data_IF_762338134009
#
_entry.id   IF_762338134009
#
_cell.length_a   1.000
_cell.length_b   1.000
_cell.length_c   1.000
_cell.angle_alpha   90.00
_cell.angle_beta   90.00
_cell.angle_gamma   90.00
#
_symmetry.space_group_name_H-M   'P 1'
#
loop_
_entity.id
_entity.type
_entity.pdbx_description
1 polymer ?
#
# COMPACT_ATOMS: atom_id res chain seq x y z
N UNK A 1 -5.50 -6.26 11.74
CA UNK A 1 -4.41 -5.52 12.16
C UNK A 1 -4.08 -4.35 11.06
N UNK A 2 -3.99 -3.24 11.42
CA UNK A 2 -3.30 -2.09 11.04
C UNK A 2 -2.21 -1.91 11.27
N UNK A 3 -1.19 -2.41 10.29
CA UNK A 3 0.36 -1.44 10.08
C UNK A 3 0.58 0.27 9.59
N UNK A 4 0.16 1.05 9.87
CA UNK A 4 -0.41 2.37 9.19
C UNK A 4 -0.04 3.29 10.38
N UNK A 5 1.25 3.33 11.26
CA UNK A 5 1.48 4.05 12.26
C UNK A 5 0.56 5.06 12.88
N UNK A 6 -1.10 4.43 13.05
CA UNK A 6 -1.72 5.03 13.06
C UNK A 6 -2.29 6.19 12.53
N UNK A 7 -2.15 5.95 11.37
CA UNK A 7 -2.96 7.41 9.97
C UNK A 7 -4.02 7.49 10.36
N UNK A 8 -4.18 8.96 10.53
CA UNK A 8 -5.35 9.88 10.39
C UNK A 8 -6.20 9.47 9.21
N UNK A 9 -6.00 8.50 8.19
CA UNK A 9 -7.12 8.87 6.89
C UNK A 9 -7.15 7.46 7.00
N UNK A 10 -7.32 6.66 8.17
CA UNK A 10 -7.92 5.18 7.90
C UNK A 10 -9.05 4.94 7.71
N UNK A 11 -9.99 4.44 7.02
CA UNK A 11 -10.72 3.99 6.61
C UNK A 11 -11.86 3.86 7.79
N UNK A 12 -13.24 4.16 7.43
CA UNK A 12 -13.90 3.80 8.94
C UNK A 12 -14.83 2.48 8.84
N UNK A 13 -14.29 1.89 7.62
CA UNK A 13 -15.02 0.66 7.72
C UNK A 13 -13.97 -0.34 6.21
N UNK A 14 -14.00 -1.98 6.53
CA UNK A 14 -13.66 -2.36 5.61
C UNK A 14 -14.70 -3.18 5.37
N UNK A 15 -15.02 -4.20 3.77
CA UNK A 15 -15.54 -5.66 3.46
C UNK A 15 -14.45 -6.60 3.89
N UNK A 16 -14.80 -7.50 4.44
CA UNK A 16 -14.07 -9.53 4.63
C UNK A 16 -15.11 -10.18 3.77
N UNK A 17 -15.11 -10.57 2.37
CA UNK A 17 -15.65 -11.75 2.00
C UNK A 17 -14.54 -13.46 2.72
N UNK A 18 -15.88 -14.12 3.06
CA UNK A 18 -15.56 -15.22 3.06
C UNK A 18 -16.15 -15.94 1.78
N UNK A 19 -15.03 -16.91 1.37
CA UNK A 19 -14.91 -17.82 0.64
C UNK A 19 -15.13 -19.21 0.71
N UNK A 20 -15.99 -20.12 0.11
CA UNK A 20 -16.23 -21.39 0.20
C UNK A 20 -15.73 -21.99 -1.06
N UNK A 21 -14.65 -22.85 -1.24
CA UNK A 21 -14.14 -23.54 -2.17
C UNK A 21 -14.03 -22.11 -3.53
N UNK A 22 -13.32 -21.42 -3.35
CA UNK A 22 -13.03 -19.99 -3.65
C UNK A 22 -14.08 -19.24 -4.04
N UNK A 23 -15.64 -19.87 -4.43
CA UNK A 23 -16.53 -19.11 -4.25
C UNK A 23 -17.12 -17.96 -3.10
N UNK A 24 -17.04 -16.75 -3.06
CA UNK A 24 -17.72 -15.44 -2.04
C UNK A 24 -19.32 -16.25 -1.80
N UNK A 25 -19.34 -16.50 -0.29
CA UNK A 25 -20.52 -16.95 0.03
C UNK A 25 -21.31 -16.01 1.11
N UNK A 26 -20.34 -14.97 2.04
CA UNK A 26 -20.90 -14.30 2.31
C UNK A 26 -19.82 -12.85 2.80
N UNK A 27 -20.60 -11.50 3.39
CA UNK A 27 -19.44 -10.46 3.52
C UNK A 27 -19.88 -9.77 4.58
N UNK A 28 -18.96 -9.68 5.10
CA UNK A 28 -19.15 -8.63 6.54
C UNK A 28 -18.26 -7.05 6.31
N UNK A 29 -19.03 -6.67 6.54
CA UNK A 29 -18.54 -5.33 6.79
C UNK A 29 -18.17 -4.70 7.96
N UNK A 30 -16.83 -4.72 8.87
CA UNK A 30 -15.70 -4.68 10.34
C UNK A 30 -15.78 -3.05 9.90
N UNK A 31 -16.01 -2.71 11.16
CA UNK A 31 -15.46 -1.21 11.59
C UNK A 31 -14.58 -1.30 12.95
N UNK A 32 -13.94 -0.21 13.62
CA UNK A 32 -13.47 0.39 14.26
C UNK A 32 -14.47 0.14 16.03
N UNK A 33 -16.66 0.17 15.90
CA UNK A 33 -16.97 -0.46 16.73
C UNK A 33 -17.11 -2.10 16.77
N UNK A 34 -16.38 -2.76 16.07
CA UNK A 34 -16.00 -4.41 16.42
C UNK A 34 -15.19 -3.85 16.97
N UNK A 35 -14.08 -3.25 16.94
CA UNK A 35 -13.14 -3.63 17.06
C UNK A 35 -12.16 -4.24 16.19
N UNK A 36 -12.46 -4.11 14.61
CA UNK A 36 -11.87 -4.48 13.72
C UNK A 36 -11.90 -6.25 13.54
N UNK A 37 -12.84 -6.53 14.54
CA UNK A 37 -13.41 -8.01 14.41
C UNK A 37 -14.15 -8.47 13.71
N UNK A 38 -14.66 -9.67 12.95
CA UNK A 38 -15.37 -10.24 12.25
C UNK A 38 -15.48 -12.03 12.94
N UNK A 39 -16.84 -12.26 12.53
CA UNK A 39 -17.19 -13.73 12.49
C UNK A 39 -17.95 -14.03 11.72
N UNK A 40 -17.81 -15.12 11.50
CA UNK A 40 -18.93 -16.13 10.45
C UNK A 40 -19.35 -17.18 11.18
N UNK A 41 -20.49 -17.25 10.99
CA UNK A 41 -20.97 -18.40 11.99
C UNK A 41 -22.30 -19.44 11.38
N UNK A 42 -22.83 -20.70 11.71
CA UNK A 42 -23.07 -21.45 10.99
C UNK A 42 -22.84 -21.86 9.44
N UNK A 43 -21.46 -22.01 9.51
CA UNK A 43 -20.54 -22.41 8.56
C UNK A 43 -20.78 -24.27 8.39
N UNK A 44 -21.28 -24.32 6.88
CA UNK A 44 -21.72 -26.72 6.78
C UNK A 44 -20.02 -26.58 6.59
N UNK A 45 -19.75 -28.30 7.58
CA UNK A 45 -17.99 -28.32 7.09
C UNK A 45 -18.22 -29.28 6.32
N UNK A 46 -19.40 -29.84 5.37
CA UNK A 46 -18.86 -30.76 3.96
C UNK A 46 -20.19 -30.50 3.19
N UNK A 47 -19.93 -30.84 2.13
CA UNK A 47 -21.36 -30.89 0.96
C UNK A 47 -22.17 -31.99 1.19
N UNK A 48 -22.90 -32.27 0.28
CA UNK A 48 -23.65 -33.37 0.38
C UNK A 48 -23.00 -34.60 -0.09
N UNK A 49 -22.09 -34.99 -0.44
CA UNK A 49 -21.08 -35.88 -0.91
C UNK A 49 -20.14 -36.62 0.62
N UNK A 50 -20.00 -35.43 1.45
CA UNK A 50 -18.87 -35.72 2.54
C UNK A 50 -17.56 -34.90 2.67
N UNK A 51 -17.66 -34.37 1.18
CA UNK A 51 -16.52 -33.99 0.91
C UNK A 51 -16.19 -32.01 1.84
N UNK A 52 -14.98 -31.92 2.28
CA UNK A 52 -15.24 -30.91 3.44
C UNK A 52 -14.67 -29.50 2.26
N UNK A 53 -15.30 -28.65 2.76
CA UNK A 53 -15.49 -27.32 2.25
C UNK A 53 -13.76 -26.86 2.83
N UNK A 54 -13.44 -26.35 1.64
CA UNK A 54 -12.44 -25.08 2.17
C UNK A 54 -12.86 -24.14 2.29
N UNK A 55 -12.61 -23.06 3.72
CA UNK A 55 -12.72 -21.56 3.39
C UNK A 55 -11.49 -20.74 3.68
N UNK A 56 -11.54 -19.69 2.94
CA UNK A 56 -11.05 -18.64 3.01
C UNK A 56 -11.19 -17.23 3.15
N UNK A 57 -10.68 -16.68 3.76
CA UNK A 57 -11.32 -15.36 3.55
C UNK A 57 -10.53 -13.93 2.89
N UNK A 58 -11.14 -13.46 2.44
CA UNK A 58 -10.31 -11.59 1.78
C UNK A 58 -10.79 -10.59 2.09
N UNK A 59 -9.78 -9.82 2.07
CA UNK A 59 -10.40 -8.48 1.91
C UNK A 59 -10.83 -7.79 0.64
N UNK A 60 -11.83 -7.18 0.70
CA UNK A 60 -12.24 -6.00 -0.64
C UNK A 60 -10.61 -4.97 -1.03
N UNK A 61 -10.57 -4.62 -1.87
CA UNK A 61 -9.33 -3.14 -2.07
C UNK A 61 -9.78 -2.14 -1.07
N UNK A 62 -8.96 -2.11 -0.49
CA UNK A 62 -8.77 -0.28 0.47
C UNK A 62 -7.69 0.40 -0.15
N UNK A 63 -8.78 1.62 -0.26
CA UNK A 63 -7.64 2.61 -0.82
C UNK A 63 -6.15 3.13 -0.04
N UNK A 64 -5.24 3.25 -0.65
CA UNK A 64 -3.70 3.50 0.08
C UNK A 64 -3.30 2.57 1.06
N UNK A 65 -3.65 1.18 0.85
CA UNK A 65 -3.25 -0.10 1.87
C UNK A 65 -3.28 -1.04 0.75
N UNK A 66 -2.09 -1.91 1.19
CA UNK A 66 -1.97 -3.50 0.62
C UNK A 66 -2.05 -4.02 1.96
N UNK A 67 -2.99 -5.42 1.33
CA UNK A 67 -3.36 -6.31 2.49
C UNK A 67 -3.31 -8.01 2.43
N UNK A 68 -2.91 -8.10 3.27
CA UNK A 68 -1.78 -9.73 3.51
C UNK A 68 -2.80 -10.58 4.71
N UNK A 69 -3.19 -11.60 3.58
CA UNK A 69 -4.15 -12.48 4.35
C UNK A 69 -3.31 -13.57 5.37
N UNK A 70 -3.40 -14.26 6.20
CA UNK A 70 -2.51 -15.11 7.42
C UNK A 70 -3.25 -16.01 8.00
N UNK A 71 -3.93 -17.00 7.28
CA UNK A 71 -4.96 -17.81 8.11
C UNK A 71 -6.48 -17.18 7.52
N UNK A 72 -6.94 -16.75 8.74
CA UNK A 72 -7.77 -15.20 9.22
C UNK A 72 -7.51 -14.02 9.54
N UNK A 73 -6.07 -14.00 9.79
CA UNK A 73 -5.76 -12.65 9.88
C UNK A 73 -5.47 -12.20 8.80
N UNK A 74 -5.81 -10.90 9.07
CA UNK A 74 -5.82 -9.57 7.82
C UNK A 74 -5.44 -8.66 8.39
N UNK A 75 -3.74 -8.35 7.40
CA UNK A 75 -3.26 -6.93 7.84
C UNK A 75 -3.01 -6.29 6.69
N UNK A 76 -3.59 -4.47 7.29
CA UNK A 76 -3.73 -3.81 6.19
C UNK A 76 -2.03 -2.50 6.21
N UNK A 77 -1.12 -3.11 5.16
CA UNK A 77 -0.31 -1.77 5.52
C UNK A 77 -0.36 -0.75 4.31
N UNK A 78 0.06 0.51 5.40
CA UNK A 78 -0.39 1.53 4.59
C UNK A 78 0.43 1.93 3.55
N UNK A 79 0.24 1.84 2.02
CA UNK A 79 1.33 2.29 1.04
C UNK A 79 1.06 3.63 1.24
N UNK A 80 2.43 3.81 1.97
CA UNK A 80 3.10 5.26 2.07
C UNK A 80 3.14 5.88 0.68
N UNK A 81 2.90 6.81 0.34
CA UNK A 81 2.65 7.68 -0.92
C UNK A 81 4.20 9.24 -0.56
N UNK A 82 5.91 8.36 -0.64
CA UNK A 82 6.38 9.56 -0.18
C UNK A 82 6.84 10.57 -1.27
N UNK A 83 6.58 12.02 -1.46
CA UNK A 83 7.22 12.83 -1.94
C UNK A 83 8.64 13.33 -1.46
N UNK A 84 9.55 12.89 -3.00
CA UNK A 84 11.41 13.39 -2.21
C UNK A 84 11.15 14.39 -3.19
N UNK A 85 11.47 15.35 -2.48
CA UNK A 85 11.65 17.13 -3.47
C UNK A 85 13.14 17.60 -2.76
N UNK A 86 14.13 18.07 -4.13
CA UNK A 86 15.21 18.66 -3.49
C UNK A 86 15.42 20.09 -4.97
N UNK A 87 16.81 20.26 -4.79
CA UNK A 87 17.09 21.45 -5.58
C UNK A 87 18.32 21.25 -5.63
N UNK A 88 19.49 21.78 -6.44
CA UNK A 88 20.67 21.00 -6.68
C UNK A 88 21.04 22.71 -7.14
N UNK A 89 21.66 22.99 -6.58
CA UNK A 89 22.46 24.44 -5.90
C UNK A 89 23.70 24.63 -6.12
N UNK A 90 24.35 25.05 -7.20
CA UNK A 90 25.51 25.44 -7.33
C UNK A 90 26.56 26.06 -6.99
N UNK A 91 27.25 26.21 -5.97
CA UNK A 91 28.43 26.91 -5.55
C UNK A 91 29.33 26.92 -5.98
N UNK A 92 29.36 27.75 -7.13
CA UNK A 92 30.56 27.37 -8.44
C UNK A 92 30.92 28.88 -9.18
N UNK A 93 30.93 30.16 -7.89
CA UNK A 93 30.77 31.87 -8.43
C UNK A 93 30.53 31.68 -9.48
N UNK A 94 29.52 31.46 -10.25
CA UNK A 94 28.45 31.42 -11.77
C UNK A 94 29.25 30.91 -12.78
N UNK A 95 30.22 30.44 -13.03
CA UNK A 95 30.97 29.75 -13.55
C UNK A 95 29.66 29.35 -15.08
N UNK A 96 30.67 29.30 -16.26
CA UNK A 96 29.58 29.14 -17.49
C UNK A 96 29.66 28.08 -17.98
N UNK A 97 30.57 27.09 -17.91
CA UNK A 97 30.51 25.64 -18.39
C UNK A 97 29.83 24.50 -17.66
N UNK A 98 28.74 25.15 -16.86
CA UNK A 98 27.64 23.94 -16.41
C UNK A 98 27.31 22.78 -17.06
N UNK A 99 27.23 21.83 -16.76
CA UNK A 99 26.44 20.93 -17.93
C UNK A 99 24.89 21.44 -18.15
N UNK A 100 24.61 21.00 -19.17
CA UNK A 100 23.17 21.28 -19.82
C UNK A 100 21.90 20.42 -18.70
N UNK A 101 22.66 19.37 -17.91
CA UNK A 101 21.46 18.56 -17.14
C UNK A 101 22.57 17.87 -15.91
N UNK A 102 21.99 17.51 -14.96
CA UNK A 102 22.27 16.23 -14.33
C UNK A 102 21.17 15.21 -14.00
N UNK A 103 21.63 14.12 -13.41
CA UNK A 103 20.64 12.96 -12.82
C UNK A 103 21.21 12.87 -11.52
N UNK A 104 19.86 12.83 -11.00
CA UNK A 104 19.40 12.43 -9.66
C UNK A 104 18.81 10.57 -9.48
N UNK A 105 19.59 10.19 -8.50
CA UNK A 105 19.29 8.93 -8.22
C UNK A 105 18.51 9.03 -6.93
N UNK A 106 17.41 8.65 -6.83
CA UNK A 106 16.52 7.86 -5.19
C UNK A 106 16.61 6.98 -5.17
N UNK A 107 17.52 6.41 -3.78
CA UNK A 107 17.83 5.32 -3.33
C UNK A 107 17.35 5.43 -2.71
N UNK A 108 16.33 3.88 -2.35
CA UNK A 108 16.03 3.39 -0.90
C UNK A 108 16.57 1.86 -0.59
N UNK A 109 16.94 2.43 0.86
CA UNK A 109 17.92 1.56 1.67
C UNK A 109 19.18 1.07 0.53
N UNK A 110 20.02 2.06 0.24
CA UNK A 110 21.08 2.14 -0.54
C UNK A 110 20.79 1.46 -2.46
N UNK A 111 19.68 1.29 -2.35
CA UNK A 111 19.61 0.73 -4.21
C UNK A 111 18.69 2.02 -4.88
N UNK A 112 19.13 1.88 -5.73
CA UNK A 112 18.21 3.01 -7.16
C UNK A 112 17.37 2.62 -7.51
N UNK A 113 16.00 3.12 -6.86
CA UNK A 113 14.75 2.94 -7.07
C UNK A 113 13.83 3.88 -8.41
N UNK A 114 14.79 5.35 -8.66
CA UNK A 114 13.90 6.01 -9.64
C UNK A 114 15.29 6.98 -10.08
N UNK A 115 14.94 7.17 -11.02
CA UNK A 115 16.42 8.34 -11.66
C UNK A 115 15.40 9.45 -12.18
N UNK A 116 16.36 10.82 -11.86
CA UNK A 116 15.25 12.09 -12.57
C UNK A 116 16.21 12.76 -13.25
N UNK A 117 16.20 13.36 -14.50
CA UNK A 117 17.17 14.36 -15.14
C UNK A 117 16.39 15.65 -14.54
N UNK A 118 17.32 16.55 -14.28
CA UNK A 118 17.39 17.88 -13.58
C UNK A 118 17.90 18.88 -14.37
N UNK A 119 17.53 20.04 -14.98
CA UNK A 119 17.99 20.69 -15.64
C UNK A 119 17.84 22.39 -15.46
N UNK A 120 18.60 23.62 -16.06
CA UNK A 120 17.90 24.72 -15.68
C UNK A 120 16.57 25.41 -15.66
N UNK A 121 15.91 24.52 -16.66
CA UNK A 121 14.32 25.08 -17.23
C UNK A 121 13.56 24.47 -15.92
N UNK A 122 14.48 23.51 -15.33
CA UNK A 122 12.97 23.13 -14.29
C UNK A 122 13.65 24.02 -12.92
N UNK A 123 14.28 24.96 -12.87
CA UNK A 123 15.51 26.03 -11.85
C UNK A 123 16.13 24.59 -10.82
N UNK A 124 16.01 23.54 -11.75
CA UNK A 124 17.65 22.41 -10.87
C UNK A 124 16.50 21.78 -9.78
N UNK A 125 15.37 21.95 -9.61
CA UNK A 125 14.21 21.34 -9.07
C UNK A 125 13.80 19.68 -9.52
N UNK A 126 13.60 18.91 -8.43
CA UNK A 126 13.50 17.73 -8.51
C UNK A 126 12.01 16.97 -7.89
N UNK A 127 11.00 16.60 -8.19
CA UNK A 127 10.36 15.72 -7.21
C UNK A 127 10.41 14.04 -7.53
N UNK A 128 10.23 13.53 -6.93
CA UNK A 128 10.21 11.91 -6.83
C UNK A 128 8.29 12.06 -6.22
N UNK A 129 7.40 11.34 -7.13
CA UNK A 129 6.10 11.09 -6.33
C UNK A 129 5.87 9.78 -6.60
N UNK A 130 4.98 9.51 -5.26
CA UNK A 130 4.36 7.81 -5.34
C UNK A 130 4.87 7.17 -4.96
N UNK A 131 6.06 7.06 -4.60
CA UNK A 131 7.23 6.19 -3.84
C UNK A 131 6.56 5.37 -3.09
#
# INVERSE_FOLDING_TARGET
TWNDNNATDRPSSIKVDLLQNGKVVDTKEVTAATNWKYTFEKLQAYDANGVAYKYEVKEQPVAGYESQVSGTDITNTKVAKLTVEGTNTWNDNNATDRPSSIKVDLLQNGKVVDTKEVTAATNWKYTFEKL
#
